data_IF_478405116387
#
_entry.id   IF_478405116387
#
_cell.length_a   1.000
_cell.length_b   1.000
_cell.length_c   1.000
_cell.angle_alpha   90.00
_cell.angle_beta   90.00
_cell.angle_gamma   90.00
#
_symmetry.space_group_name_H-M   'P 1'
#
loop_
_entity.id
_entity.type
_entity.pdbx_description
1 polymer ?
#
# COMPACT_ATOMS: atom_id res chain seq x y z
N UNK A 1 -1.94 -1.07 28.89
CA UNK A 1 -1.08 -2.40 27.72
C UNK A 1 -1.92 -3.79 27.52
N UNK A 2 -2.78 -2.74 26.41
CA UNK A 2 -4.15 -3.45 25.67
C UNK A 2 -3.40 -4.70 25.01
N UNK A 3 -3.41 -6.00 25.73
CA UNK A 3 -3.32 -7.67 24.88
C UNK A 3 -3.82 -7.47 23.32
N UNK A 4 -2.66 -7.54 22.69
CA UNK A 4 -2.46 -7.49 21.24
C UNK A 4 -3.33 -8.50 20.86
N UNK A 5 -4.67 -8.40 20.27
CA UNK A 5 -4.96 -9.66 19.63
C UNK A 5 -4.44 -11.03 18.81
N UNK A 6 -4.11 -11.97 19.44
CA UNK A 6 -3.28 -13.01 18.39
C UNK A 6 -3.68 -12.73 16.70
N UNK A 7 -3.20 -13.17 16.32
CA UNK A 7 -3.59 -12.89 14.38
C UNK A 7 -2.36 -14.43 13.81
N UNK A 8 -2.38 -15.46 14.80
CA UNK A 8 -1.54 -16.28 14.12
C UNK A 8 -1.83 -17.42 13.08
N UNK A 9 -3.36 -17.15 12.92
CA UNK A 9 -4.47 -17.81 11.77
C UNK A 9 -4.36 -16.91 10.36
N UNK A 10 -3.61 -15.96 10.69
CA UNK A 10 -3.47 -15.21 8.79
C UNK A 10 -3.63 -16.30 7.72
N UNK A 11 -2.11 -17.62 8.29
CA UNK A 11 -2.61 -18.78 7.04
C UNK A 11 -2.91 -18.77 6.66
N UNK A 12 -4.32 -19.16 6.99
CA UNK A 12 -5.81 -19.72 7.00
C UNK A 12 -6.78 -18.68 6.31
N UNK A 13 -6.45 -17.65 6.13
CA UNK A 13 -6.88 -16.78 5.48
C UNK A 13 -6.37 -15.34 4.24
N UNK A 14 -4.87 -15.76 4.23
CA UNK A 14 -4.50 -15.07 3.30
C UNK A 14 -4.05 -16.31 1.93
N UNK A 15 -4.02 -15.65 0.66
CA UNK A 15 -4.39 -16.44 -0.14
C UNK A 15 -3.04 -17.29 -0.43
N UNK A 16 -3.29 -18.72 -0.74
CA UNK A 16 -2.16 -19.94 -0.82
C UNK A 16 -0.39 -19.59 -1.55
N UNK A 17 -1.00 -18.74 -2.52
CA UNK A 17 0.09 -17.74 -3.27
C UNK A 17 1.30 -16.94 -2.43
N UNK A 18 0.89 -16.50 -1.87
CA UNK A 18 1.52 -15.98 -0.43
C UNK A 18 1.80 -16.82 0.76
N UNK A 19 0.75 -17.34 1.49
CA UNK A 19 1.28 -18.41 2.26
C UNK A 19 1.97 -19.47 2.08
N UNK A 20 2.28 -19.91 0.91
CA UNK A 20 3.52 -20.57 0.39
C UNK A 20 4.73 -20.46 -0.17
N UNK A 21 4.73 -19.18 -0.64
CA UNK A 21 5.67 -18.33 -0.73
C UNK A 21 5.96 -19.01 -2.51
N UNK A 22 4.99 -19.09 -2.94
CA UNK A 22 4.79 -19.81 -4.51
C UNK A 22 6.03 -18.78 -5.18
N UNK A 23 6.73 -19.10 -5.57
CA UNK A 23 8.27 -17.91 -6.44
C UNK A 23 7.49 -18.12 -8.08
N UNK A 24 6.91 -19.58 -8.72
CA UNK A 24 7.20 -19.11 -9.95
C UNK A 24 5.37 -18.38 -10.49
N UNK A 25 4.70 -18.64 -9.31
CA UNK A 25 3.40 -18.27 -9.77
C UNK A 25 3.20 -16.79 -9.51
N UNK A 26 3.88 -16.37 -8.79
CA UNK A 26 4.12 -14.94 -7.92
C UNK A 26 5.18 -14.02 -8.84
N UNK A 27 6.22 -14.68 -9.80
CA UNK A 27 6.43 -14.01 -10.69
C UNK A 27 5.76 -13.49 -12.19
N UNK A 28 5.09 -14.78 -12.39
CA UNK A 28 4.25 -14.65 -13.23
C UNK A 28 3.24 -13.68 -13.00
N UNK A 29 2.57 -13.47 -11.85
CA UNK A 29 1.56 -12.57 -11.19
C UNK A 29 2.17 -11.06 -11.74
N UNK A 30 3.59 -10.79 -11.53
CA UNK A 30 4.15 -9.59 -11.30
C UNK A 30 4.62 -9.43 -12.78
N UNK A 31 5.01 -10.34 -13.51
CA UNK A 31 5.31 -10.21 -14.78
C UNK A 31 3.95 -9.59 -15.61
N UNK A 32 3.15 -10.09 -15.86
CA UNK A 32 1.53 -9.88 -15.86
C UNK A 32 1.11 -8.64 -15.51
N UNK A 33 1.30 -8.34 -13.93
CA UNK A 33 0.68 -7.04 -13.94
C UNK A 33 1.56 -5.72 -13.96
N UNK A 34 3.15 -6.01 -14.54
CA UNK A 34 3.76 -4.89 -14.94
C UNK A 34 4.03 -5.32 -16.59
N UNK A 35 3.36 -5.94 -17.05
CA UNK A 35 3.58 -5.66 -18.54
C UNK A 35 3.04 -4.49 -19.18
N UNK A 36 3.42 -4.25 -20.52
CA UNK A 36 2.49 -3.23 -21.15
C UNK A 36 1.70 -3.57 -22.66
N UNK A 37 1.16 -3.31 -23.86
CA UNK A 37 0.34 -3.24 -24.88
C UNK A 37 1.40 -2.78 -25.96
N UNK A 38 1.37 -3.05 -27.01
CA UNK A 38 1.99 -3.07 -27.97
C UNK A 38 2.58 -1.51 -28.32
N UNK A 39 1.35 -0.71 -27.75
CA UNK A 39 1.80 0.87 -27.89
C UNK A 39 2.57 1.06 -26.55
N UNK A 40 3.04 0.57 -25.74
CA UNK A 40 4.03 0.41 -24.60
C UNK A 40 2.76 1.77 -23.53
N UNK A 41 1.86 0.92 -23.74
CA UNK A 41 0.73 1.30 -22.16
C UNK A 41 0.52 0.43 -21.43
N UNK A 42 0.65 0.82 -19.78
CA UNK A 42 0.52 -0.44 -18.84
C UNK A 42 -0.38 -0.82 -18.84
N UNK A 43 -0.71 -2.73 -18.74
CA UNK A 43 -2.10 -3.25 -18.84
C UNK A 43 -2.36 -3.10 -17.37
N UNK A 44 -2.24 -2.20 -16.32
CA UNK A 44 -2.47 -1.94 -15.18
C UNK A 44 -1.86 -0.71 -14.69
N UNK A 45 -3.09 0.61 -14.82
CA UNK A 45 -2.49 1.47 -14.68
C UNK A 45 -1.70 1.93 -13.16
N UNK A 46 -1.87 1.09 -12.22
CA UNK A 46 -1.50 0.69 -11.05
C UNK A 46 0.29 0.58 -11.08
N UNK A 47 0.43 -0.27 -12.18
CA UNK A 47 2.05 -0.17 -12.29
C UNK A 47 2.82 0.54 -12.54
N UNK A 48 2.09 2.44 -12.26
CA UNK A 48 3.16 3.67 -12.54
C UNK A 48 2.71 3.97 -11.39
N UNK A 49 2.25 3.67 -10.13
CA UNK A 49 2.40 4.04 -9.34
C UNK A 49 3.54 4.90 -8.82
N UNK A 50 4.42 4.57 -8.11
CA UNK A 50 5.57 4.90 -7.57
C UNK A 50 6.19 5.77 -8.53
N UNK A 51 6.28 5.57 -9.70
CA UNK A 51 6.42 6.26 -10.68
C UNK A 51 6.36 7.88 -10.58
N UNK A 52 5.07 7.85 -10.40
CA UNK A 52 3.84 9.19 -10.43
C UNK A 52 4.53 9.73 -9.14
N UNK A 53 4.19 8.67 -7.78
CA UNK A 53 4.35 9.36 -6.53
C UNK A 53 5.73 9.77 -6.26
N UNK A 54 6.74 9.38 -7.05
CA UNK A 54 8.75 9.75 -7.04
C UNK A 54 8.61 11.40 -7.56
N UNK A 55 7.70 11.75 -8.66
CA UNK A 55 7.92 12.94 -9.02
C UNK A 55 7.45 14.06 -7.66
N UNK A 56 7.18 13.90 -6.86
CA UNK A 56 6.88 14.52 -5.09
C UNK A 56 8.32 14.11 -5.01
N UNK A 57 9.62 15.05 -5.01
CA UNK A 57 10.36 15.02 -4.23
C UNK A 57 10.55 15.16 -2.89
N UNK A 58 9.63 15.74 -2.48
CA UNK A 58 9.29 16.61 -1.02
C UNK A 58 8.88 14.79 -0.23
N UNK A 59 9.52 14.34 1.05
CA UNK A 59 8.51 13.22 1.64
C UNK A 59 7.55 13.68 2.96
N UNK A 60 7.81 15.12 2.93
CA UNK A 60 7.47 16.03 3.88
C UNK A 60 5.79 16.35 3.45
N UNK A 61 5.47 16.65 2.28
CA UNK A 61 4.33 17.05 1.76
C UNK A 61 3.63 16.70 1.15
N UNK A 62 2.43 16.70 1.07
CA UNK A 62 0.89 16.50 -0.07
C UNK A 62 1.08 17.31 -1.20
N UNK A 63 1.41 16.63 -2.79
CA UNK A 63 1.37 17.57 -3.76
C UNK A 63 1.09 16.99 -4.74
N UNK A 64 0.25 17.77 -5.94
CA UNK A 64 -0.13 17.15 -6.76
C UNK A 64 0.01 16.14 -7.47
N UNK A 65 1.27 15.70 -7.38
CA UNK A 65 1.73 14.52 -8.07
C UNK A 65 1.27 13.31 -6.94
N UNK A 66 1.12 13.18 -5.66
CA UNK A 66 0.94 12.41 -5.04
C UNK A 66 -0.92 12.04 -5.29
N UNK A 67 -1.48 12.74 -5.55
CA UNK A 67 -2.81 13.27 -5.97
C UNK A 67 -3.43 12.35 -8.12
N UNK A 68 -2.47 12.61 -8.42
CA UNK A 68 -2.35 11.86 -9.55
C UNK A 68 -1.79 10.32 -9.32
N UNK A 69 -1.05 9.69 -8.36
CA UNK A 69 -0.29 8.65 -7.91
C UNK A 69 -1.21 7.56 -7.62
N UNK A 70 -2.20 8.56 -6.74
CA UNK A 70 -3.20 7.36 -6.55
C UNK A 70 -4.61 7.33 -7.25
N UNK A 71 -4.59 7.62 -8.20
CA UNK A 71 -5.46 7.44 -9.18
C UNK A 71 -5.11 6.57 -10.36
N UNK A 72 -3.58 6.28 -10.00
CA UNK A 72 -3.29 4.82 -11.42
C UNK A 72 -3.73 3.66 -9.93
N UNK A 73 -3.90 3.39 -9.28
CA UNK A 73 -5.08 2.82 -8.24
C UNK A 73 -6.50 2.84 -8.06
N UNK A 74 -6.98 3.39 -9.02
CA UNK A 74 -8.20 3.32 -9.44
C UNK A 74 -8.98 4.36 -7.97
N UNK A 75 -8.48 5.41 -7.82
CA UNK A 75 -9.13 6.41 -6.71
C UNK A 75 -8.53 7.53 -6.98
N UNK A 76 -9.65 8.77 -7.00
CA UNK A 76 -9.23 10.28 -6.80
C UNK A 76 -9.39 10.75 -5.39
N UNK A 77 -8.95 11.81 -5.52
CA UNK A 77 -8.61 12.75 -4.20
C UNK A 77 -9.83 13.49 -4.48
N UNK A 78 -11.04 13.79 -3.82
CA UNK A 78 -11.89 14.56 -4.02
C UNK A 78 -11.20 15.77 -4.25
N UNK A 79 -12.30 17.08 -4.62
CA UNK A 79 -11.73 18.10 -5.19
C UNK A 79 -11.42 19.17 -3.83
N UNK A 80 -13.01 19.08 -2.97
CA UNK A 80 -13.06 19.69 -1.72
C UNK A 80 -11.58 19.06 -0.66
N UNK A 81 -11.59 17.60 -0.51
CA UNK A 81 -9.97 17.45 -0.13
C UNK A 81 -8.66 18.02 -0.53
N UNK A 82 -8.45 17.54 -2.01
CA UNK A 82 -7.15 18.48 -2.63
C UNK A 82 -7.03 19.61 -1.99
N UNK A 83 -7.99 20.84 -1.93
CA UNK A 83 -8.25 22.10 -1.47
C UNK A 83 -7.76 22.55 -0.39
N UNK A 84 -8.34 21.61 0.63
CA UNK A 84 -7.87 21.58 2.38
C UNK A 84 -6.20 21.12 1.97
N UNK A 85 -5.94 19.96 1.87
CA UNK A 85 -5.13 19.10 1.97
C UNK A 85 -3.43 20.04 1.40
N UNK A 86 -3.79 20.33 0.78
CA UNK A 86 -2.77 21.15 -0.20
C UNK A 86 -3.13 23.08 0.54
N UNK A 87 -4.22 23.37 1.39
CA UNK A 87 -3.95 24.92 1.89
C UNK A 87 -4.03 24.52 3.04
N UNK A 88 -4.94 24.79 3.87
CA UNK A 88 -5.58 24.84 5.03
C UNK A 88 -5.07 23.55 6.42
N UNK A 89 -4.64 22.40 5.58
CA UNK A 89 -4.36 21.66 6.31
C UNK A 89 -2.43 20.90 6.22
N UNK A 90 -2.06 21.61 5.10
CA UNK A 90 -0.69 21.50 4.77
C UNK A 90 0.39 21.44 5.51
N UNK A 91 0.19 22.20 6.42
CA UNK A 91 1.24 22.67 7.55
C UNK A 91 1.28 21.73 8.57
N UNK A 92 0.13 21.10 9.14
CA UNK A 92 -0.33 19.99 9.85
C UNK A 92 0.17 18.37 9.30
N UNK A 93 -0.21 18.31 8.33
CA UNK A 93 0.39 17.08 7.52
C UNK A 93 1.90 17.00 7.19
N UNK A 94 2.63 18.68 6.72
CA UNK A 94 4.19 18.03 6.89
C UNK A 94 4.69 18.07 7.72
N UNK A 95 4.26 18.62 9.38
CA UNK A 95 4.99 18.72 10.68
C UNK A 95 4.51 17.34 11.10
N UNK A 96 3.40 16.06 10.66
CA UNK A 96 3.16 15.18 11.03
C UNK A 96 4.21 13.55 10.25
N UNK A 97 4.63 14.45 8.76
CA UNK A 97 5.49 13.22 8.00
C UNK A 97 6.40 13.44 8.58
N UNK A 98 7.09 14.81 8.43
CA UNK A 98 8.34 14.97 9.17
C UNK A 98 8.75 13.96 10.75
N UNK A 99 7.85 13.87 11.26
CA UNK A 99 7.95 12.54 12.61
C UNK A 99 7.76 11.24 11.84
N UNK A 100 7.27 10.99 10.76
CA UNK A 100 7.31 9.31 10.77
C UNK A 100 8.40 9.24 9.63
N UNK A 101 9.47 8.06 9.60
CA UNK A 101 10.63 8.30 9.19
C UNK A 101 9.85 7.62 7.50
N UNK A 102 10.92 8.67 6.48
CA UNK A 102 10.56 8.08 5.12
C UNK A 102 10.93 7.40 4.26
N UNK A 103 12.35 6.95 5.25
CA UNK A 103 13.60 5.50 4.90
C UNK A 103 13.38 4.30 6.23
N UNK A 104 12.30 3.83 5.87
CA UNK A 104 12.04 2.85 7.26
C UNK A 104 10.92 1.67 7.09
N UNK A 105 11.57 0.37 6.76
CA UNK A 105 10.65 -0.70 6.73
C UNK A 105 9.78 -0.72 7.45
N UNK A 106 8.74 -1.60 7.26
CA UNK A 106 7.41 -2.07 8.42
C UNK A 106 7.65 -3.28 9.53
N UNK A 107 8.83 -3.74 8.83
CA UNK A 107 9.76 -5.24 9.95
C UNK A 107 10.74 -4.28 10.75
N UNK A 108 11.08 -3.47 10.61
CA UNK A 108 12.00 -2.68 11.41
C UNK A 108 11.44 -1.41 12.44
N UNK A 109 10.21 -1.11 12.23
CA UNK A 109 9.25 -0.07 12.97
C UNK A 109 9.23 -0.79 14.35
N UNK A 110 9.55 0.46 15.13
CA UNK A 110 8.51 0.05 16.38
C UNK A 110 7.69 -0.27 16.39
N UNK A 111 6.82 -1.13 17.22
CA UNK A 111 5.27 -1.64 17.30
C UNK A 111 4.39 -0.34 17.73
N UNK A 112 5.27 0.95 18.16
CA UNK A 112 4.31 2.13 18.90
C UNK A 112 4.12 3.27 17.35
N UNK A 113 5.25 3.12 16.57
CA UNK A 113 4.66 4.13 15.36
C UNK A 113 3.75 3.14 14.60
N UNK A 114 3.22 2.34 15.06
CA UNK A 114 2.11 1.58 14.03
C UNK A 114 0.66 1.50 15.20
N UNK A 115 0.62 2.09 16.11
CA UNK A 115 -0.31 1.96 17.04
C UNK A 115 -1.40 3.52 16.87
N UNK A 116 -2.58 3.11 16.99
CA UNK A 116 -3.54 3.89 17.17
C UNK A 116 -2.90 5.23 17.86
N UNK A 117 -2.00 5.56 18.38
CA UNK A 117 -1.80 6.82 19.19
C UNK A 117 -0.61 7.70 18.28
N UNK A 118 0.04 6.97 17.58
CA UNK A 118 1.49 7.10 16.45
C UNK A 118 1.02 8.34 15.69
N UNK A 119 1.89 8.75 15.31
CA UNK A 119 2.15 9.94 14.30
C UNK A 119 1.47 9.54 12.86
N UNK A 120 1.60 8.37 12.96
CA UNK A 120 0.81 7.86 11.32
C UNK A 120 -0.41 7.61 11.76
N UNK A 121 -1.01 7.41 12.59
CA UNK A 121 -2.68 7.32 13.34
C UNK A 121 -2.76 8.97 13.30
N UNK A 122 -2.43 9.82 13.46
CA UNK A 122 -2.18 10.84 13.79
C UNK A 122 -2.87 11.82 12.60
N UNK A 123 -2.03 11.04 11.75
CA UNK A 123 -1.75 11.91 10.17
C UNK A 123 -2.98 11.34 9.44
N UNK A 124 -3.11 10.25 9.59
CA UNK A 124 -4.55 8.68 9.53
C UNK A 124 -5.93 9.98 9.46
N UNK A 125 -5.95 10.36 10.83
CA UNK A 125 -7.13 11.23 11.03
C UNK A 125 -7.08 12.14 10.70
N UNK A 126 -6.00 13.14 10.23
CA UNK A 126 -5.81 14.72 9.82
C UNK A 126 -6.28 14.59 8.11
N UNK A 127 -6.07 13.46 7.74
CA UNK A 127 -6.14 12.92 5.92
C UNK A 127 -8.05 13.15 6.35
N UNK A 128 -8.74 12.01 6.96
CA UNK A 128 -10.05 11.91 7.09
C UNK A 128 -10.98 12.79 8.06
N UNK A 129 -10.93 14.05 8.38
CA UNK A 129 -11.44 14.85 9.73
C UNK A 129 -12.07 15.86 8.57
N UNK A 130 -11.89 15.82 7.08
CA UNK A 130 -12.37 16.97 6.18
C UNK A 130 -13.87 17.05 6.33
N UNK A 131 -14.60 15.64 6.55
CA UNK A 131 -16.14 15.45 6.04
C UNK A 131 -15.81 15.67 3.69
N UNK A 132 -15.37 15.66 3.50
CA UNK A 132 -15.30 16.05 1.78
C UNK A 132 -15.13 14.88 1.28
N UNK A 133 -15.21 13.74 1.40
CA UNK A 133 -15.39 12.57 0.82
C UNK A 133 -13.97 11.50 0.64
N UNK A 134 -13.02 12.07 1.39
CA UNK A 134 -11.49 11.18 1.39
C UNK A 134 -11.64 10.10 2.25
N UNK A 135 -12.08 8.96 1.11
CA UNK A 135 -12.08 7.41 2.01
C UNK A 135 -11.17 6.83 2.80
N UNK A 136 -11.35 5.81 3.41
CA UNK A 136 -9.56 5.05 3.79
C UNK A 136 -9.44 4.44 2.41
N UNK A 137 -9.48 4.18 1.53
CA UNK A 137 -8.80 3.70 0.48
C UNK A 137 -7.88 4.84 0.20
N UNK A 138 -8.50 5.65 -0.43
CA UNK A 138 -8.00 6.86 -0.62
C UNK A 138 -6.76 7.46 0.70
N UNK A 139 -7.13 7.43 1.19
CA UNK A 139 -6.12 7.95 2.55
C UNK A 139 -5.16 6.57 2.88
N UNK A 140 -5.15 5.51 2.60
CA UNK A 140 -4.05 4.83 2.83
C UNK A 140 -3.15 4.70 1.42
N UNK A 141 -3.62 4.86 0.45
CA UNK A 141 -2.73 5.24 -0.62
C UNK A 141 -1.68 6.19 -0.72
N UNK A 142 -2.55 7.25 -0.59
CA UNK A 142 -1.53 8.81 -0.24
C UNK A 142 -0.38 8.51 0.75
N UNK A 143 -0.84 7.51 1.85
CA UNK A 143 0.11 7.48 3.06
C UNK A 143 1.35 6.39 2.58
N UNK A 144 0.55 5.41 1.55
CA UNK A 144 1.65 4.78 1.03
C UNK A 144 2.60 5.07 -0.26
N UNK A 145 2.38 6.57 -0.99
CA UNK A 145 3.07 7.65 -1.29
C UNK A 145 4.15 7.73 -0.75
N UNK A 146 3.61 8.29 0.34
CA UNK A 146 4.72 9.20 1.07
C UNK A 146 6.00 7.85 2.40
N UNK A 147 5.23 6.76 2.18
CA UNK A 147 6.11 5.72 2.86
C UNK A 147 5.81 4.30 2.55
N UNK A 148 6.44 3.99 1.58
CA UNK A 148 6.04 3.32 0.59
C UNK A 148 6.58 1.79 0.96
N UNK A 149 7.38 1.88 2.21
CA UNK A 149 8.51 0.91 2.74
C UNK A 149 7.43 0.97 4.57
N UNK A 150 6.78 1.74 4.59
CA UNK A 150 6.70 1.68 5.94
C UNK A 150 4.92 1.63 6.25
N UNK A 151 4.07 1.73 5.35
CA UNK A 151 2.28 2.23 5.56
C UNK A 151 1.59 1.19 4.23
N UNK A 152 1.22 -0.07 4.57
CA UNK A 152 0.57 -0.83 3.24
C UNK A 152 -0.14 0.06 2.86
N UNK A 153 -0.82 -0.34 1.60
CA UNK A 153 -2.27 -0.04 0.92
C UNK A 153 -3.33 -0.75 1.40
N UNK A 154 -4.29 -0.04 1.54
CA UNK A 154 -5.49 -0.81 2.01
C UNK A 154 -6.58 -0.50 0.69
N UNK A 155 -7.37 -1.49 0.46
CA UNK A 155 -8.54 -1.52 -0.41
C UNK A 155 -9.08 -2.74 -0.03
N UNK A 156 -10.72 -2.48 -0.85
CA UNK A 156 -11.36 -3.93 -0.69
C UNK A 156 -11.05 -5.31 -1.34
N UNK A 157 -10.12 -5.29 -1.94
CA UNK A 157 -9.56 -6.89 -2.57
C UNK A 157 -8.56 -7.13 -1.40
N UNK A 158 -7.74 -5.60 -0.72
CA UNK A 158 -6.47 -6.38 -0.05
C UNK A 158 -7.39 -7.18 1.54
N UNK A 159 -8.90 -6.18 1.88
CA UNK A 159 -9.85 -6.80 3.08
C UNK A 159 -10.13 -8.18 2.42
N UNK A 160 -10.43 -8.64 0.97
CA UNK A 160 -11.22 -9.45 0.78
C UNK A 160 -10.42 -10.94 0.42
N UNK A 161 -8.80 -10.36 0.37
CA UNK A 161 -7.71 -10.95 0.23
C UNK A 161 -7.00 -11.60 1.90
N UNK A 162 -7.25 -11.16 2.62
CA UNK A 162 -6.65 -11.51 3.70
C UNK A 162 -7.90 -11.68 4.82
N UNK A 163 -9.08 -11.41 4.66
CA UNK A 163 -9.69 -11.63 5.90
C UNK A 163 -10.10 -10.26 6.67
N UNK A 164 -9.23 -9.29 6.87
CA UNK A 164 -8.79 -8.03 7.40
C UNK A 164 -9.66 -6.67 7.81
N UNK A 165 -9.95 -6.36 8.82
CA UNK A 165 -10.27 -4.94 8.78
C UNK A 165 -9.69 -3.81 8.59
N UNK A 166 -9.77 -2.87 8.43
CA UNK A 166 -8.78 -1.59 8.68
C UNK A 166 -8.59 -1.40 10.11
N UNK A 167 -9.07 -2.01 11.16
CA UNK A 167 -8.26 -2.07 12.65
C UNK A 167 -7.18 -2.44 12.65
N UNK A 168 -6.50 -1.52 13.39
CA UNK A 168 -4.72 -1.84 13.25
C UNK A 168 -4.31 -3.18 12.44
N UNK A 169 -4.58 -2.77 11.27
CA UNK A 169 -4.07 -3.58 9.75
C UNK A 169 -2.84 -3.07 9.90
N UNK A 170 -2.00 -2.07 10.39
CA UNK A 170 -0.66 -1.71 9.85
C UNK A 170 0.18 -3.40 10.86
N UNK A 171 0.40 -3.18 12.17
CA UNK A 171 0.29 -3.92 12.83
C UNK A 171 -0.12 -5.52 11.97
N UNK A 172 -1.07 -5.70 11.79
CA UNK A 172 -1.45 -6.75 11.57
C UNK A 172 -0.47 -7.44 10.24
N UNK A 173 0.25 -6.16 9.23
CA UNK A 173 0.98 -6.22 8.21
C UNK A 173 2.22 -6.45 8.51
N UNK A 174 2.84 -5.88 9.40
CA UNK A 174 4.10 -6.00 10.24
C UNK A 174 4.07 -7.30 11.00
N UNK A 175 3.10 -7.92 11.45
CA UNK A 175 3.29 -9.04 12.22
C UNK A 175 3.35 -10.34 11.30
N UNK A 176 2.94 -10.48 10.44
CA UNK A 176 2.69 -11.30 9.41
C UNK A 176 4.17 -11.60 8.67
N UNK A 177 4.22 -10.35 8.22
CA UNK A 177 5.87 -10.09 7.31
C UNK A 177 7.00 -10.09 8.19
N UNK A 178 6.85 -9.82 9.47
CA UNK A 178 8.18 -10.18 10.74
C UNK A 178 7.94 -11.86 11.18
N UNK A 179 7.13 -12.63 10.66
CA UNK A 179 6.57 -14.45 10.95
C UNK A 179 8.09 -14.81 10.30
N UNK A 180 8.10 -16.38 10.60
CA UNK A 180 9.60 -17.06 10.52
C UNK A 180 10.04 -16.78 9.95
N UNK A 181 11.21 -16.02 10.74
CA UNK A 181 12.51 -15.60 10.67
C UNK A 181 12.33 -14.26 9.38
N UNK A 182 11.47 -13.57 9.15
CA UNK A 182 11.59 -12.38 8.04
C UNK A 182 11.19 -13.83 7.10
N UNK A 183 10.83 -14.86 6.56
CA UNK A 183 10.37 -15.69 5.51
C UNK A 183 9.62 -15.34 4.38
N UNK A 184 8.57 -14.22 4.80
CA UNK A 184 7.92 -13.98 3.97
C UNK A 184 8.39 -12.20 3.53
N UNK A 185 9.09 -11.95 3.87
CA UNK A 185 9.63 -10.35 3.71
C UNK A 185 10.43 -10.70 2.58
N UNK A 186 11.58 -11.70 3.15
CA UNK A 186 12.77 -12.16 2.16
C UNK A 186 12.50 -12.59 0.67
N UNK A 187 11.37 -13.21 0.52
CA UNK A 187 10.89 -13.53 -0.11
C UNK A 187 10.58 -12.47 -1.38
N UNK A 188 9.30 -11.87 -0.65
CA UNK A 188 9.37 -10.47 -1.49
C UNK A 188 10.51 -9.69 -2.11
N UNK A 189 11.99 -9.49 -1.37
CA UNK A 189 13.04 -9.23 -1.55
C UNK A 189 13.44 -9.55 -2.74
N UNK A 190 13.56 -11.22 -2.62
CA UNK A 190 13.91 -12.25 -3.85
C UNK A 190 12.91 -11.75 -4.86
N UNK A 191 11.77 -12.00 -5.05
CA UNK A 191 10.86 -11.29 -5.97
C UNK A 191 10.84 -10.41 -6.94
N UNK A 192 11.57 -9.18 -6.31
CA UNK A 192 11.55 -7.97 -6.62
C UNK A 192 13.13 -7.91 -7.50
N UNK A 193 14.41 -9.09 -6.56
CA UNK A 193 15.30 -9.07 -7.51
C UNK A 193 15.18 -10.02 -8.75
N UNK A 194 14.51 -10.98 -9.19
CA UNK A 194 14.35 -11.86 -9.72
C UNK A 194 13.38 -11.35 -11.10
N UNK A 195 12.54 -10.75 -10.62
CA UNK A 195 11.49 -9.68 -11.33
C UNK A 195 12.33 -8.46 -12.86
N UNK A 196 12.45 -8.91 -13.82
CA UNK A 196 12.68 -8.06 -14.54
C UNK A 196 12.03 -6.83 -14.93
N UNK A 197 10.95 -7.14 -15.16
CA UNK A 197 9.46 -6.40 -15.09
C UNK A 197 8.67 -5.16 -13.80
N UNK A 198 9.58 -5.76 -12.26
CA UNK A 198 9.11 -4.67 -11.57
C UNK A 198 10.34 -3.66 -11.25
N UNK A 199 9.73 -2.53 -11.50
CA UNK A 199 11.21 -1.27 -11.41
C UNK A 199 11.82 -1.30 -9.70
N UNK A 200 13.19 -1.21 -9.71
CA UNK A 200 13.44 -1.11 -8.37
C UNK A 200 13.08 0.00 -7.45
N UNK A 201 12.01 0.66 -7.38
CA UNK A 201 11.53 1.91 -6.77
C UNK A 201 10.23 1.02 -5.79
N UNK A 202 9.82 0.03 -6.47
CA UNK A 202 8.83 -1.09 -5.87
C UNK A 202 9.30 -1.32 -4.37
N UNK A 203 8.50 -1.30 -3.31
CA UNK A 203 8.28 -1.53 -2.56
C UNK A 203 7.89 -3.08 -2.09
N UNK A 204 8.52 -4.16 -1.14
CA UNK A 204 7.65 -4.96 -0.43
C UNK A 204 6.51 -5.02 -0.33
N UNK A 205 6.45 -4.07 0.37
CA UNK A 205 4.61 -4.42 0.59
C UNK A 205 4.01 -3.85 -0.79
N UNK A 206 4.33 -3.17 -1.39
CA UNK A 206 3.72 -3.05 -3.23
C UNK A 206 3.75 -4.32 -3.66
N UNK A 207 4.72 -5.18 -3.81
CA UNK A 207 4.95 -6.71 -4.38
C UNK A 207 3.84 -7.11 -3.61
N UNK A 208 3.27 -6.97 -2.12
CA UNK A 208 2.79 -8.01 -1.50
C UNK A 208 1.38 -7.43 -1.83
N UNK A 209 1.28 -5.89 -1.98
CA UNK A 209 0.03 -5.49 -2.19
C UNK A 209 -0.62 -6.35 -3.51
N UNK A 210 0.25 -5.90 -4.76
CA UNK A 210 0.09 -6.66 -6.15
C UNK A 210 -0.55 -8.39 -6.21
N UNK A 211 0.13 -9.21 -5.61
CA UNK A 211 -0.16 -10.49 -4.97
C UNK A 211 -1.43 -10.35 -4.68
N UNK A 212 -1.96 -9.89 -3.43
CA UNK A 212 -3.23 -10.33 -2.90
C UNK A 212 -3.91 -9.22 -3.92
N UNK A 213 -3.82 -8.41 -3.97
CA UNK A 213 -4.91 -7.64 -5.35
C UNK A 213 -5.35 -8.41 -6.39
N UNK A 214 -4.15 -9.25 -6.69
CA UNK A 214 -4.22 -10.26 -8.16
C UNK A 214 -5.28 -11.47 -7.83
N UNK A 215 -4.61 -11.85 -6.77
CA UNK A 215 -5.28 -13.91 -5.91
C UNK A 215 -6.76 -13.43 -5.93
N UNK A 216 -7.10 -11.78 -5.79
CA UNK A 216 -8.89 -11.94 -5.93
C UNK A 216 -9.11 -12.02 -7.42
N UNK A 217 -9.06 -10.73 -7.70
CA UNK A 217 -9.29 -10.29 -9.11
C UNK A 217 -8.84 -12.16 -9.80
N UNK A 218 -8.05 -12.66 -10.05
CA UNK A 218 -7.64 -14.21 -10.65
C UNK A 218 -9.04 -14.95 -10.30
N UNK A 219 -9.54 -15.23 -8.95
CA UNK A 219 -10.44 -16.20 -8.52
C UNK A 219 -11.89 -15.28 -8.76
N UNK A 220 -11.84 -14.38 -8.71
CA UNK A 220 -13.49 -13.71 -9.49
C UNK A 220 -13.20 -14.15 -10.69
N UNK A 221 -14.18 -14.73 -11.11
CA UNK A 221 -14.51 -15.14 -12.91
C UNK A 221 -15.43 -13.92 -12.83
N UNK A 222 -15.01 -12.56 -13.56
CA UNK A 222 -15.52 -11.52 -14.49
C UNK A 222 -14.11 -10.83 -14.40
N UNK A 223 -13.99 -10.26 -15.38
CA UNK A 223 -13.47 -8.97 -15.76
C UNK A 223 -13.91 -7.60 -15.20
N UNK A 224 -13.61 -7.03 -13.92
CA UNK A 224 -13.65 -6.33 -13.48
C UNK A 224 -13.15 -5.10 -13.98
N UNK A 225 -13.78 -4.52 -15.45
CA UNK A 225 -13.14 -3.23 -15.86
C UNK A 225 -12.99 -2.33 -15.26
N UNK A 226 -11.85 -1.59 -15.00
CA UNK A 226 -11.65 -0.28 -14.34
C UNK A 226 -12.98 0.86 -14.74
N UNK A 227 -12.98 1.31 -14.15
CA UNK A 227 -14.25 2.12 -14.06
C UNK A 227 -13.19 3.46 -14.35
N UNK A 228 -13.09 3.98 -16.14
CA UNK A 228 -12.77 4.93 -16.57
C UNK A 228 -12.72 6.61 -15.96
#
# INVERSE_FOLDING_TARGET
>A
MTERPDYSDWRQSWPALVVSCDTDAALKVLHDYYAVDDEQLPLYTGSRFEAIARMNADPYALKAEDFVAVSMLSVTVPAKAAIRLLGRDAEIIHRLLRQIPDDLDIIDANPELLDSDSRASQLWQILRRGRDGLGPTTTSKLLAAKRPRLLPIWGTFVQQATGMDTVGYWWKFRFVLSEDQLRLWDWLGELRSRSASVPGSVSELRILDVLLWMSVRSGGGKRAEEPV
#
